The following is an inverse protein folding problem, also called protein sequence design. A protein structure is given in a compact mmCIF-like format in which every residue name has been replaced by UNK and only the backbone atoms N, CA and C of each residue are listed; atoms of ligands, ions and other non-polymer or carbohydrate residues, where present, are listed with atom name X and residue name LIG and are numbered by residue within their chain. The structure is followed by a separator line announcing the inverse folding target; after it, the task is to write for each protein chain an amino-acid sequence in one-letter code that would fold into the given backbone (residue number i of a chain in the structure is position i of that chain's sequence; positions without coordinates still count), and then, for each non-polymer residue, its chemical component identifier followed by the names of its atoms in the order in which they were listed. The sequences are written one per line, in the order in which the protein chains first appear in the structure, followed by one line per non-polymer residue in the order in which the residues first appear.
data_IF_852064560910
#
_entry.id   IF_852064560910
#
_cell.length_a   1.000
_cell.length_b   1.000
_cell.length_c   1.000
_cell.angle_alpha   90.00
_cell.angle_beta   90.00
_cell.angle_gamma   90.00
#
_symmetry.space_group_name_H-M   'P 1'
#
loop_
_entity.id
_entity.type
_entity.pdbx_description
1 polymer ?
#
# COMPACT_ATOMS: atom_id res chain seq x y z
N UNK A 1 49.70 11.52 -17.87
CA UNK A 1 51.48 11.37 -18.62
C UNK A 1 51.63 9.92 -18.75
N UNK A 2 52.09 9.48 -20.28
CA UNK A 2 53.01 8.43 -20.60
C UNK A 2 54.40 8.29 -19.58
N UNK A 3 54.30 7.73 -18.50
CA UNK A 3 55.91 7.34 -18.32
C UNK A 3 56.72 6.52 -18.49
N UNK A 4 57.70 6.60 -19.08
CA UNK A 4 58.88 5.65 -19.55
C UNK A 4 58.99 4.42 -18.90
N UNK A 5 58.96 3.50 -19.22
CA UNK A 5 59.17 1.88 -18.00
C UNK A 5 60.84 2.04 -17.42
N UNK A 6 61.56 3.44 -18.08
CA UNK A 6 62.81 3.22 -17.37
C UNK A 6 62.57 4.48 -15.75
N UNK A 7 61.95 5.39 -15.87
CA UNK A 7 61.11 6.18 -14.96
C UNK A 7 60.30 5.19 -13.85
N UNK A 8 59.43 4.13 -14.53
CA UNK A 8 58.87 3.09 -13.50
C UNK A 8 59.54 2.46 -12.86
N UNK A 9 61.10 1.69 -13.57
CA UNK A 9 61.99 1.04 -12.83
C UNK A 9 62.64 1.74 -11.64
N UNK A 10 62.74 3.28 -11.78
CA UNK A 10 62.92 4.39 -11.11
C UNK A 10 63.10 4.03 -9.61
N UNK A 11 61.49 4.27 -9.56
CA UNK A 11 60.78 3.88 -8.81
C UNK A 11 60.17 2.51 -7.64
N UNK A 12 61.07 2.59 -6.09
CA UNK A 12 60.68 1.25 -6.15
C UNK A 12 59.14 1.25 -5.61
N UNK A 13 58.74 0.12 -5.84
CA UNK A 13 57.41 -0.43 -5.66
C UNK A 13 56.32 0.10 -5.78
N UNK A 14 55.94 1.00 -7.18
CA UNK A 14 55.45 1.51 -7.90
C UNK A 14 54.11 1.12 -8.21
N UNK A 15 52.70 1.55 -7.66
CA UNK A 15 51.84 1.23 -7.70
C UNK A 15 51.05 1.51 -9.11
N UNK A 16 50.63 0.68 -10.08
CA UNK A 16 50.55 0.94 -11.29
C UNK A 16 48.66 1.13 -10.90
N UNK A 17 48.00 1.84 -12.38
CA UNK A 17 47.12 1.62 -12.75
C UNK A 17 46.72 1.62 -14.17
N UNK A 18 46.81 0.73 -14.85
CA UNK A 18 47.18 0.09 -15.83
C UNK A 18 45.17 -0.09 -16.92
N UNK A 19 45.11 -0.14 -18.39
CA UNK A 19 44.14 -0.15 -19.08
C UNK A 19 44.34 -1.33 -20.46
N UNK A 20 43.95 -2.72 -20.38
CA UNK A 20 44.20 -2.94 -22.01
C UNK A 20 43.69 -2.65 -22.92
N UNK A 21 44.69 -2.29 -23.77
CA UNK A 21 44.73 -1.49 -25.25
C UNK A 21 43.65 -1.94 -26.17
N UNK A 22 43.55 -3.62 -26.28
CA UNK A 22 42.73 -4.92 -27.16
C UNK A 22 41.56 -4.85 -26.31
N UNK A 23 40.23 -5.28 -26.73
CA UNK A 23 39.42 -5.85 -26.11
C UNK A 23 38.52 -5.01 -24.73
N UNK A 24 38.04 -5.68 -24.04
CA UNK A 24 37.05 -5.00 -22.98
C UNK A 24 38.15 -4.21 -22.07
N UNK A 25 37.93 -2.82 -22.22
CA UNK A 25 39.13 -1.75 -21.13
C UNK A 25 38.65 -2.02 -19.82
N UNK A 26 39.33 -2.96 -19.57
CA UNK A 26 39.22 -3.35 -18.01
C UNK A 26 40.59 -2.44 -17.07
N UNK A 27 40.44 -1.93 -15.85
CA UNK A 27 41.12 -1.43 -15.56
C UNK A 27 41.80 -2.53 -14.24
N UNK A 28 43.38 -2.87 -14.24
CA UNK A 28 43.93 -3.56 -14.13
C UNK A 28 45.07 -2.56 -12.78
N UNK A 29 44.93 -3.30 -11.72
CA UNK A 29 45.74 -2.33 -10.69
C UNK A 29 47.29 -3.32 -10.36
N UNK A 30 48.54 -3.19 -10.40
CA UNK A 30 49.57 -3.66 -10.34
C UNK A 30 50.54 -3.20 -9.57
N UNK A 31 51.63 -3.44 -8.99
CA UNK A 31 52.79 -3.17 -8.32
C UNK A 31 54.32 -3.51 -9.40
N UNK A 32 54.94 -2.75 -9.49
CA UNK A 32 55.90 -3.09 -9.70
C UNK A 32 57.19 -3.23 -9.10
N UNK A 33 57.77 -4.31 -9.23
CA UNK A 33 59.35 -4.16 -8.02
C UNK A 33 60.44 -4.58 -8.90
N UNK A 34 61.12 -3.80 -8.66
CA UNK A 34 62.64 -3.50 -9.98
C UNK A 34 62.77 -4.85 -8.68
N UNK A 35 63.68 -5.81 -10.18
CA UNK A 35 64.83 -6.90 -9.40
C UNK A 35 66.54 -6.33 -10.26
N UNK A 36 67.36 -6.92 -9.76
CA UNK A 36 68.89 -6.61 -10.39
C UNK A 36 68.92 -7.13 -11.76
N UNK A 37 67.91 -7.85 -12.25
CA UNK A 37 67.79 -7.83 -14.03
C UNK A 37 66.98 -7.46 -14.50
N UNK A 38 66.03 -6.79 -13.65
CA UNK A 38 65.09 -6.29 -14.58
C UNK A 38 63.65 -5.93 -13.08
N UNK A 39 62.11 -5.93 -14.24
CA UNK A 39 61.20 -6.14 -12.78
C UNK A 39 60.71 -7.07 -12.84
N UNK A 40 59.92 -7.08 -11.49
CA UNK A 40 58.75 -8.13 -11.56
C UNK A 40 57.26 -7.40 -11.56
N UNK A 41 56.47 -7.21 -12.47
CA UNK A 41 55.06 -6.78 -12.17
C UNK A 41 53.71 -7.76 -12.00
N UNK A 42 53.77 -7.52 -10.73
CA UNK A 42 52.45 -8.33 -10.02
C UNK A 42 51.07 -7.47 -10.49
N UNK A 43 50.17 -7.98 -11.67
CA UNK A 43 48.79 -7.50 -11.67
C UNK A 43 47.65 -7.96 -10.99
N UNK A 44 46.51 -7.31 -10.60
CA UNK A 44 45.22 -7.85 -10.32
C UNK A 44 44.21 -7.04 -10.90
N UNK A 45 43.05 -8.08 -11.28
CA UNK A 45 41.47 -6.97 -12.16
C UNK A 45 40.70 -6.60 -10.60
N UNK A 46 41.68 -6.54 -9.03
CA UNK A 46 40.75 -6.20 -8.25
C UNK A 46 38.92 -6.36 -8.37
N UNK A 47 38.25 -4.91 -8.20
CA UNK A 47 37.25 -5.33 -7.94
C UNK A 47 36.35 -6.07 -9.41
N UNK A 48 37.05 -5.74 -10.59
CA UNK A 48 36.52 -5.61 -12.27
C UNK A 48 37.18 -7.17 -12.10
N UNK A 49 37.47 -8.46 -11.56
CA UNK A 49 37.56 -9.78 -11.85
C UNK A 49 36.16 -10.36 -12.18
N UNK A 50 34.69 -10.40 -11.30
CA UNK A 50 33.81 -10.32 -12.22
C UNK A 50 33.40 -10.12 -13.30
N UNK A 51 33.70 -9.02 -13.95
CA UNK A 51 34.05 -8.59 -15.66
C UNK A 51 34.51 -9.34 -16.14
N UNK A 52 36.28 -9.32 -15.88
CA UNK A 52 37.09 -10.18 -16.30
C UNK A 52 36.68 -11.27 -16.67
N UNK A 53 36.50 -12.17 -15.26
CA UNK A 53 36.42 -13.71 -15.83
C UNK A 53 35.07 -13.81 -16.58
N UNK A 54 34.25 -12.71 -17.07
CA UNK A 54 33.26 -13.12 -18.31
C UNK A 54 33.78 -12.94 -19.41
N UNK A 55 34.50 -11.74 -19.74
CA UNK A 55 34.53 -11.17 -20.92
C UNK A 55 35.52 -11.61 -21.38
N UNK A 56 36.70 -12.44 -20.67
CA UNK A 56 38.01 -13.14 -21.01
C UNK A 56 37.64 -15.05 -20.99
N UNK A 57 36.61 -15.23 -20.30
CA UNK A 57 36.49 -16.79 -20.39
C UNK A 57 37.10 -17.35 -19.08
N UNK A 58 37.83 -16.41 -18.16
CA UNK A 58 38.95 -16.98 -17.42
C UNK A 58 38.19 -17.96 -16.35
N UNK A 59 39.20 -18.95 -16.10
CA UNK A 59 39.11 -20.31 -15.58
C UNK A 59 40.08 -19.98 -13.90
N UNK A 60 39.98 -21.24 -13.46
CA UNK A 60 40.85 -21.50 -11.94
C UNK A 60 42.26 -21.61 -12.47
N UNK A 61 42.48 -21.84 -13.40
CA UNK A 61 43.93 -21.98 -13.86
C UNK A 61 44.70 -20.60 -14.39
N UNK A 62 43.46 -19.86 -14.83
CA UNK A 62 44.45 -18.76 -15.17
C UNK A 62 44.47 -17.44 -13.85
N UNK A 63 44.32 -17.94 -12.69
CA UNK A 63 44.82 -17.83 -11.47
C UNK A 63 45.93 -18.32 -11.25
N UNK A 64 47.22 -17.55 -10.35
CA UNK A 64 47.98 -18.46 -9.12
C UNK A 64 47.51 -18.81 -8.15
N UNK A 65 47.70 -19.55 -7.73
CA UNK A 65 47.29 -20.21 -6.24
C UNK A 65 47.02 -19.87 -4.89
N UNK A 66 47.96 -18.61 -5.10
CA UNK A 66 47.79 -17.80 -4.09
C UNK A 66 47.24 -16.44 -4.19
N UNK A 67 46.42 -16.20 -5.72
CA UNK A 67 45.32 -15.31 -5.81
C UNK A 67 44.09 -14.83 -5.10
N UNK A 68 43.79 -14.46 -4.20
CA UNK A 68 42.12 -14.03 -3.90
C UNK A 68 40.89 -14.10 -4.44
N UNK A 69 41.75 -13.72 -6.28
CA UNK A 69 40.64 -13.40 -6.89
C UNK A 69 39.69 -14.50 -7.29
N UNK A 70 39.65 -16.16 -6.89
CA UNK A 70 39.40 -17.13 -6.60
C UNK A 70 38.31 -16.78 -5.39
N UNK A 71 39.07 -16.61 -4.48
CA UNK A 71 37.76 -16.09 -3.21
C UNK A 71 36.94 -15.22 -3.14
N UNK A 72 37.02 -13.96 -3.59
CA UNK A 72 36.26 -12.90 -4.46
C UNK A 72 34.96 -13.19 -4.90
N UNK A 73 35.74 -13.78 -6.04
CA UNK A 73 34.63 -14.81 -6.93
C UNK A 73 33.74 -15.02 -6.37
N UNK A 74 33.85 -16.28 -5.26
CA UNK A 74 32.86 -17.22 -4.73
C UNK A 74 32.19 -15.78 -3.76
N UNK A 75 32.35 -15.02 -3.03
CA UNK A 75 32.14 -14.49 -2.12
C UNK A 75 30.89 -13.00 -2.91
N UNK A 76 31.40 -12.85 -3.78
CA UNK A 76 30.56 -11.95 -4.96
C UNK A 76 29.39 -12.57 -5.34
N UNK A 77 29.59 -13.90 -5.76
CA UNK A 77 28.39 -15.33 -6.04
C UNK A 77 27.63 -14.98 -5.11
N UNK A 78 28.20 -15.97 -3.94
CA UNK A 78 26.89 -16.09 -2.86
C UNK A 78 26.56 -14.97 -2.24
N UNK A 79 27.03 -13.66 -2.30
CA UNK A 79 26.59 -12.66 -2.10
C UNK A 79 25.16 -11.96 -2.64
N UNK A 80 25.49 -12.62 -4.38
CA UNK A 80 24.37 -12.29 -5.21
C UNK A 80 23.39 -13.17 -4.82
N UNK A 81 23.85 -14.32 -4.76
CA UNK A 81 22.76 -15.50 -4.55
C UNK A 81 21.34 -15.11 -3.09
N UNK A 82 22.38 -14.44 -2.11
CA UNK A 82 21.85 -14.43 -0.94
C UNK A 82 20.93 -12.96 -0.89
N UNK A 83 21.33 -12.18 -2.02
CA UNK A 83 20.68 -10.85 -1.95
C UNK A 83 19.22 -10.94 -2.85
N UNK A 84 19.81 -12.04 -3.87
CA UNK A 84 18.30 -12.58 -4.48
C UNK A 84 17.50 -13.02 -3.56
N UNK A 85 17.33 -13.94 -2.66
CA UNK A 85 16.81 -14.88 -1.61
C UNK A 85 16.48 -13.87 -0.94
N UNK A 86 16.89 -12.75 -0.49
CA UNK A 86 16.49 -11.83 0.55
C UNK A 86 15.11 -11.22 -0.11
N UNK A 87 15.44 -10.64 -1.19
CA UNK A 87 14.31 -9.55 -1.97
C UNK A 87 13.45 -10.88 -2.66
N UNK A 88 13.41 -11.73 -2.57
CA UNK A 88 12.49 -12.61 -3.24
C UNK A 88 11.64 -12.84 -1.33
N UNK A 89 12.32 -13.09 -0.42
CA UNK A 89 11.65 -13.24 1.51
C UNK A 89 10.84 -12.41 1.51
N UNK A 90 11.41 -10.76 1.57
CA UNK A 90 11.12 -9.43 1.73
C UNK A 90 9.61 -9.52 0.66
N UNK A 91 9.73 -9.52 -0.79
CA UNK A 91 8.32 -9.75 -1.70
C UNK A 91 7.23 -10.33 -0.98
N UNK A 92 7.71 -11.51 -0.72
CA UNK A 92 6.45 -12.53 -0.21
C UNK A 92 5.73 -12.24 1.11
N UNK A 93 6.69 -11.40 2.43
CA UNK A 93 6.75 -11.02 3.40
C UNK A 93 5.60 -9.46 3.34
N UNK A 94 5.83 -8.82 2.27
CA UNK A 94 5.01 -7.56 1.70
C UNK A 94 3.19 -7.96 1.63
N UNK A 95 4.23 -9.33 0.53
CA UNK A 95 2.11 -9.46 -0.08
C UNK A 95 1.58 -10.43 1.30
N UNK A 96 2.12 -11.00 1.96
CA UNK A 96 1.20 -11.75 2.71
C UNK A 96 1.06 -10.61 4.21
N UNK A 97 1.67 -9.59 3.94
CA UNK A 97 1.83 -8.58 5.29
C UNK A 97 0.38 -7.85 4.97
N UNK A 98 -0.08 -7.47 3.35
CA UNK A 98 -0.54 -6.67 2.74
C UNK A 98 -2.07 -7.17 2.46
N UNK A 99 -2.24 -8.76 2.22
CA UNK A 99 -3.02 -9.41 2.74
C UNK A 99 -3.98 -9.77 3.66
N UNK A 100 -3.04 -9.71 4.76
CA UNK A 100 -3.40 -9.86 6.15
C UNK A 100 -4.09 -8.68 6.42
N UNK A 101 -3.55 -7.72 6.37
CA UNK A 101 -4.46 -6.66 5.89
C UNK A 101 -5.46 -6.33 5.85
N UNK A 102 -5.31 -6.67 4.29
CA UNK A 102 -6.42 -6.80 3.31
C UNK A 102 -7.80 -7.47 4.12
N UNK A 103 -7.67 -8.56 4.52
CA UNK A 103 -8.55 -9.27 5.31
C UNK A 103 -9.01 -8.75 6.64
N UNK A 104 -7.87 -8.71 7.45
CA UNK A 104 -8.12 -7.60 8.84
C UNK A 104 -8.90 -6.49 8.95
N UNK A 105 -9.28 -5.81 7.50
CA UNK A 105 -9.66 -4.30 7.31
C UNK A 105 -11.12 -4.48 6.22
N UNK A 106 -11.23 -6.16 5.79
CA UNK A 106 -12.52 -5.90 4.69
C UNK A 106 -13.33 -6.41 5.86
N UNK A 107 -14.76 -6.20 5.68
CA UNK A 107 -16.73 -7.02 5.94
C UNK A 107 -16.83 -8.25 5.24
N UNK A 108 -16.75 -9.63 5.39
CA UNK A 108 -16.24 -10.35 4.52
C UNK A 108 -17.76 -10.94 3.72
N UNK A 109 -18.56 -10.24 4.23
CA UNK A 109 -20.41 -10.36 3.80
C UNK A 109 -20.14 -9.08 2.27
N UNK A 110 -19.89 -7.81 2.49
CA UNK A 110 -20.06 -7.17 1.49
C UNK A 110 -18.90 -6.52 0.95
N UNK A 111 -18.05 -6.86 0.94
CA UNK A 111 -16.33 -6.55 0.73
C UNK A 111 -16.07 -5.04 1.26
N UNK A 112 -16.88 -4.35 1.69
CA UNK A 112 -16.43 -3.16 2.42
C UNK A 112 -15.54 -3.17 2.93
N UNK A 113 -15.24 -1.90 3.47
CA UNK A 113 -14.13 -1.84 5.16
C UNK A 113 -14.47 -1.80 5.90
N UNK A 114 -14.98 -2.75 6.97
CA UNK A 114 -15.04 -2.77 8.40
C UNK A 114 -14.87 -1.82 9.20
N UNK A 115 -15.15 -2.22 10.90
CA UNK A 115 -14.93 -1.10 11.59
C UNK A 115 -13.49 -0.69 12.56
N UNK A 116 -12.38 -1.64 12.09
CA UNK A 116 -11.17 -1.51 12.29
C UNK A 116 -10.56 -0.62 11.52
N UNK A 117 -10.70 -0.71 10.25
CA UNK A 117 -10.28 0.35 8.98
C UNK A 117 -11.40 1.59 9.15
N UNK A 118 -12.45 1.73 9.62
CA UNK A 118 -12.67 2.80 10.12
C UNK A 118 -11.98 3.60 11.09
N UNK A 119 -11.74 3.22 12.39
CA UNK A 119 -10.80 3.79 12.97
C UNK A 119 -9.60 4.20 12.99
N UNK A 120 -8.60 3.63 11.80
CA UNK A 120 -7.65 3.90 11.23
C UNK A 120 -7.87 4.95 10.51
N UNK A 121 -8.87 4.80 9.38
CA UNK A 121 -8.86 6.05 8.32
C UNK A 121 -9.31 7.38 9.64
N UNK A 122 -10.57 7.36 10.29
CA UNK A 122 -10.40 8.58 10.86
C UNK A 122 -9.55 9.56 11.61
N UNK A 123 -9.03 8.61 12.89
CA UNK A 123 -7.15 8.69 13.29
C UNK A 123 -6.15 9.46 11.92
N UNK A 124 -6.21 8.92 10.83
CA UNK A 124 -5.28 9.26 9.73
C UNK A 124 -6.02 10.94 9.22
N UNK A 125 -7.09 11.19 9.38
CA UNK A 125 -7.94 12.21 8.55
C UNK A 125 -7.68 13.27 9.95
N UNK A 126 -7.75 12.81 11.30
CA UNK A 126 -7.76 13.63 12.25
C UNK A 126 -6.22 13.92 12.56
N UNK A 127 -5.24 13.17 12.21
CA UNK A 127 -3.69 13.88 12.57
C UNK A 127 -3.57 14.55 11.58
N UNK A 128 -4.14 14.18 10.47
CA UNK A 128 -3.18 15.01 8.97
C UNK A 128 -4.18 16.22 9.32
N UNK A 129 -5.28 16.36 10.20
CA UNK A 129 -6.19 17.69 9.89
C UNK A 129 -7.19 17.56 8.79
N UNK A 130 -6.99 16.71 7.64
CA UNK A 130 -8.04 16.88 7.03
C UNK A 130 -9.75 17.21 7.28
N UNK A 131 -9.68 18.07 6.43
CA UNK A 131 -11.15 17.93 6.72
C UNK A 131 -12.37 17.40 5.87
N UNK A 132 -13.26 16.08 6.55
CA UNK A 132 -14.13 15.47 6.20
C UNK A 132 -15.46 15.60 6.44
N UNK A 133 -16.55 14.95 5.90
CA UNK A 133 -17.74 14.54 6.26
C UNK A 133 -17.96 13.11 6.81
N UNK A 134 -19.01 12.89 7.90
CA UNK A 134 -19.14 11.54 8.19
C UNK A 134 -20.54 11.49 7.53
N UNK A 135 -21.34 10.09 7.29
CA UNK A 135 -22.85 10.02 7.27
C UNK A 135 -23.05 8.47 7.86
N UNK A 136 -23.17 8.26 8.97
CA UNK A 136 -23.95 7.49 9.41
C UNK A 136 -24.86 6.81 8.93
N UNK A 137 -24.94 6.08 8.39
CA UNK A 137 -26.48 5.07 7.65
C UNK A 137 -27.04 4.02 8.22
N UNK A 138 -28.28 3.87 8.49
CA UNK A 138 -28.30 2.42 8.79
C UNK A 138 -29.73 2.13 7.78
N UNK A 139 -29.84 0.53 7.48
CA UNK A 139 -30.98 0.16 6.58
C UNK A 139 -32.15 0.48 7.38
N UNK A 140 -33.57 1.27 6.99
CA UNK A 140 -34.19 0.56 7.59
C UNK A 140 -35.19 -0.39 7.18
N UNK A 141 -36.04 -0.72 7.86
CA UNK A 141 -36.87 -2.22 7.90
C UNK A 141 -35.70 -3.75 7.43
N UNK A 142 -34.49 -3.63 7.60
CA UNK A 142 -33.56 -4.84 7.59
C UNK A 142 -34.03 -6.02 8.36
N UNK A 143 -34.48 -5.80 9.18
CA UNK A 143 -35.10 -6.71 10.49
C UNK A 143 -36.51 -7.61 9.37
N UNK A 144 -37.21 -6.69 9.24
CA UNK A 144 -38.67 -7.36 8.90
C UNK A 144 -37.78 -7.62 7.33
N UNK A 145 -37.31 -7.71 6.28
CA UNK A 145 -36.89 -8.58 5.45
C UNK A 145 -36.43 -10.06 6.46
N UNK A 146 -35.30 -10.10 7.09
CA UNK A 146 -34.77 -11.32 7.78
C UNK A 146 -35.67 -11.78 8.37
N UNK A 147 -37.16 -11.40 9.16
CA UNK A 147 -37.75 -11.62 9.75
C UNK A 147 -38.96 -12.61 8.68
N UNK A 148 -38.77 -11.98 7.58
CA UNK A 148 -39.51 -12.76 6.21
C UNK A 148 -39.50 -13.39 5.48
N UNK A 149 -38.18 -13.41 5.21
CA UNK A 149 -37.07 -14.04 3.60
C UNK A 149 -36.10 -14.88 4.07
N UNK A 150 -36.01 -14.71 5.69
CA UNK A 150 -34.36 -15.17 6.54
C UNK A 150 -33.46 -14.63 6.00
N UNK A 151 -32.34 -14.92 6.78
CA UNK A 151 -31.03 -14.28 6.68
C UNK A 151 -30.47 -14.32 5.21
N UNK A 152 -30.34 -14.96 4.53
CA UNK A 152 -30.16 -15.27 3.30
C UNK A 152 -30.49 -14.01 2.34
N UNK A 153 -31.83 -13.83 2.13
CA UNK A 153 -32.54 -12.25 1.98
C UNK A 153 -31.78 -11.40 2.34
N UNK A 154 -31.84 -11.34 3.70
CA UNK A 154 -31.03 -10.17 4.14
C UNK A 154 -29.44 -10.23 3.73
N UNK A 155 -29.14 -11.15 4.09
CA UNK A 155 -27.60 -10.67 3.23
C UNK A 155 -27.02 -10.48 1.70
N UNK A 156 -28.01 -11.13 0.94
CA UNK A 156 -28.37 -10.49 -0.34
C UNK A 156 -28.62 -8.85 -0.32
N UNK A 157 -29.51 -8.38 0.52
CA UNK A 157 -30.02 -6.98 1.18
C UNK A 157 -28.65 -6.21 1.06
N UNK A 158 -27.53 -6.83 2.06
CA UNK A 158 -26.89 -5.96 2.27
C UNK A 158 -25.36 -5.78 1.58
N UNK A 159 -25.43 -7.00 0.58
CA UNK A 159 -24.18 -6.73 -0.54
C UNK A 159 -24.87 -5.62 -1.64
N UNK A 160 -26.43 -5.86 -1.88
CA UNK A 160 -26.84 -5.13 -2.29
C UNK A 160 -26.74 -3.60 -2.00
N UNK A 161 -27.16 -3.17 -0.61
CA UNK A 161 -26.86 -2.08 -0.12
C UNK A 161 -25.28 -1.45 -0.18
N UNK A 162 -24.29 -2.17 -0.31
CA UNK A 162 -22.86 -1.76 -0.45
C UNK A 162 -22.76 -1.67 -1.54
N UNK A 163 -22.87 -2.28 -2.78
CA UNK A 163 -23.25 -1.81 -4.01
C UNK A 163 -23.78 -0.71 -4.43
N UNK A 164 -24.84 -0.23 -3.81
CA UNK A 164 -25.10 1.03 -4.33
C UNK A 164 -24.20 1.53 -3.58
N UNK A 165 -24.18 1.74 -2.47
CA UNK A 165 -22.83 3.13 -2.05
C UNK A 165 -21.97 2.88 -2.07
N UNK A 166 -21.21 2.33 -3.20
CA UNK A 166 -19.96 1.93 -3.91
C UNK A 166 -19.75 3.18 -5.10
N UNK A 167 -21.21 2.21 -5.95
CA UNK A 167 -22.13 2.97 -7.10
C UNK A 167 -21.69 4.49 -6.81
N UNK A 168 -22.36 5.16 -5.92
CA UNK A 168 -22.77 6.42 -5.16
C UNK A 168 -21.57 7.01 -5.20
N UNK A 169 -20.13 6.72 -4.41
CA UNK A 169 -19.19 7.28 -4.19
C UNK A 169 -17.92 7.36 -5.21
N UNK A 170 -17.43 8.55 -4.66
CA UNK A 170 -15.89 8.48 -5.32
C UNK A 170 -14.85 7.35 -4.92
N UNK A 171 -13.83 7.56 -5.18
CA UNK A 171 -12.66 6.45 -5.03
C UNK A 171 -11.88 6.39 -3.74
N UNK A 172 -12.18 8.09 -3.44
CA UNK A 172 -11.49 8.53 -2.48
C UNK A 172 -12.46 8.82 -1.33
N UNK A 173 -13.45 8.70 -1.62
CA UNK A 173 -14.61 8.12 -0.24
C UNK A 173 -14.08 7.21 0.50
N UNK A 174 -14.48 6.70 1.63
CA UNK A 174 -14.49 5.61 2.27
C UNK A 174 -15.75 5.16 2.92
N UNK A 175 -16.39 3.51 2.16
CA UNK A 175 -17.96 3.20 2.42
C UNK A 175 -17.37 2.14 3.72
N UNK A 176 -17.71 1.74 4.58
CA UNK A 176 -17.94 0.59 5.63
C UNK A 176 -19.06 0.50 5.82
N UNK A 177 -18.70 -1.00 6.47
CA UNK A 177 -19.77 -1.70 7.37
C UNK A 177 -19.15 -1.86 8.72
N UNK A 178 -20.22 -0.91 9.77
CA UNK A 178 -19.67 -1.28 11.27
C UNK A 178 -20.22 -1.83 12.29
N UNK A 179 -21.83 -2.49 11.72
CA UNK A 179 -22.17 -3.86 12.59
C UNK A 179 -23.27 -3.88 11.47
N UNK A 180 -24.29 -5.24 12.00
CA UNK A 180 -25.45 -5.44 11.71
C UNK A 180 -26.07 -4.95 9.85
N UNK A 181 -27.13 -4.11 10.25
CA UNK A 181 -27.59 -2.93 8.93
C UNK A 181 -26.67 -1.73 9.02
N UNK A 182 -25.74 -1.30 9.75
CA UNK A 182 -24.94 -0.12 10.37
C UNK A 182 -23.35 0.00 9.18
N UNK A 183 -23.93 1.54 8.35
CA UNK A 183 -23.10 1.52 7.91
C UNK A 183 -22.48 3.04 7.94
N UNK A 184 -20.98 3.35 7.80
CA UNK A 184 -20.39 4.68 7.55
C UNK A 184 -19.70 4.99 6.67
N UNK A 185 -20.22 5.70 5.91
CA UNK A 185 -19.51 7.03 4.75
C UNK A 185 -18.69 8.34 5.01
N UNK A 186 -17.29 7.95 4.87
CA UNK A 186 -16.63 9.18 4.91
C UNK A 186 -16.13 10.47 3.59
N UNK A 187 -16.02 11.49 3.60
CA UNK A 187 -16.31 11.94 2.43
C UNK A 187 -15.06 13.04 2.46
N UNK A 188 -13.70 12.64 2.41
CA UNK A 188 -12.49 13.95 2.56
C UNK A 188 -12.91 15.16 1.22
N UNK A 189 -12.90 16.07 1.83
CA UNK A 189 -12.66 17.36 1.35
C UNK A 189 -14.06 17.66 1.29
N UNK A 190 -14.95 17.57 1.86
CA UNK A 190 -16.35 17.67 1.48
C UNK A 190 -17.28 18.86 2.60
N UNK A 191 -17.73 19.29 2.06
CA UNK A 191 -17.60 20.42 3.73
C UNK A 191 -18.69 21.54 3.38
N UNK A 192 -19.38 21.13 2.02
CA UNK A 192 -20.94 22.09 1.24
C UNK A 192 -21.80 21.06 1.65
N UNK A 193 -22.62 21.95 2.62
CA UNK A 193 -23.94 21.12 3.09
C UNK A 193 -24.83 20.73 2.19
N UNK A 194 -25.12 21.25 0.89
CA UNK A 194 -26.14 21.67 -0.37
C UNK A 194 -25.29 20.42 -1.26
N UNK A 195 -23.81 20.34 -1.29
CA UNK A 195 -23.84 19.03 -1.53
C UNK A 195 -23.84 17.55 -0.82
N UNK A 196 -23.49 17.50 0.39
CA UNK A 196 -24.16 16.45 1.25
C UNK A 196 -25.43 16.23 1.35
N UNK A 197 -26.00 16.88 1.26
CA UNK A 197 -27.96 16.93 1.06
C UNK A 197 -28.39 16.05 0.03
N UNK A 198 -27.91 16.58 -1.02
CA UNK A 198 -28.02 15.90 -2.70
C UNK A 198 -27.05 14.52 -2.38
N UNK A 199 -26.38 14.60 -1.87
CA UNK A 199 -25.01 12.98 -2.06
C UNK A 199 -26.47 11.83 -0.78
N UNK A 200 -26.74 12.16 -0.03
CA UNK A 200 -27.79 11.55 1.12
C UNK A 200 -29.34 11.23 0.56
N UNK A 201 -29.81 12.42 0.21
CA UNK A 201 -31.16 11.77 -0.76
C UNK A 201 -30.83 11.05 -2.05
N UNK A 202 -29.91 11.25 -2.80
CA UNK A 202 -29.67 10.27 -3.22
C UNK A 202 -29.11 8.90 -3.37
N UNK A 203 -28.66 8.96 -2.50
CA UNK A 203 -28.31 7.23 -2.07
C UNK A 203 -29.48 6.76 -0.87
N UNK A 204 -30.44 7.47 -0.49
CA UNK A 204 -31.75 6.99 0.17
C UNK A 204 -32.53 6.75 -0.87
N UNK A 205 -32.70 7.36 -1.90
CA UNK A 205 -33.41 6.97 -3.45
C UNK A 205 -33.02 6.02 -3.94
N UNK A 206 -31.53 5.86 -4.02
CA UNK A 206 -31.23 4.28 -4.43
C UNK A 206 -31.68 3.45 -4.04
N UNK A 207 -31.34 3.28 -2.43
CA UNK A 207 -32.03 2.37 -1.68
C UNK A 207 -33.42 1.66 -1.47
N UNK A 208 -34.15 2.83 -1.89
CA UNK A 208 -35.25 2.58 -1.83
C UNK A 208 -35.85 1.58 -3.00
N UNK A 209 -35.02 1.38 -3.94
CA UNK A 209 -35.28 0.64 -5.46
C UNK A 209 -35.50 -1.01 -4.94
N UNK A 210 -37.12 -1.48 -5.12
CA UNK A 210 -36.81 -3.11 -4.93
C UNK A 210 -35.69 -4.04 -5.10
N UNK A 211 -35.18 -4.76 -4.29
CA UNK A 211 -34.40 -5.67 -4.30
C UNK A 211 -34.58 -6.90 -4.77
N UNK A 212 -34.81 -7.82 -5.90
CA UNK A 212 -34.79 -8.82 -6.26
C UNK A 212 -33.88 -9.98 -5.82
N UNK A 213 -34.60 -10.76 -4.42
CA UNK A 213 -33.76 -12.02 -3.90
C UNK A 213 -34.69 -13.28 -3.75
N UNK A 214 -33.66 -14.40 -4.78
CA UNK A 214 -35.22 -15.87 -4.80
C UNK A 214 -36.23 -15.48 -5.56
N UNK A 215 -37.02 -14.77 -6.55
CA UNK A 215 -37.34 -14.09 -6.84
C UNK A 215 -38.72 -13.43 -5.90
N UNK A 216 -38.25 -13.33 -5.43
CA UNK A 216 -39.05 -11.99 -3.95
C UNK A 216 -38.39 -11.14 -3.89
N UNK A 217 -39.31 -9.77 -3.94
CA UNK A 217 -39.05 -8.96 -3.69
C UNK A 217 -38.74 -7.72 -2.71
N UNK A 218 -37.53 -7.66 -1.98
CA UNK A 218 -36.99 -7.00 -1.00
C UNK A 218 -37.24 -5.45 -1.11
N UNK A 219 -37.51 -4.77 -0.33
CA UNK A 219 -37.90 -3.20 -0.19
C UNK A 219 -37.14 -2.78 1.53
N UNK A 220 -36.05 -1.78 1.46
CA UNK A 220 -35.61 -1.37 2.26
C UNK A 220 -35.62 0.31 1.70
N UNK A 221 -35.44 0.75 2.71
CA UNK A 221 -34.83 2.24 2.78
C UNK A 221 -33.25 2.44 3.65
N UNK A 222 -33.30 3.73 3.54
CA UNK A 222 -32.16 4.05 4.72
C UNK A 222 -32.26 5.83 5.47
N UNK A 223 -32.11 5.34 6.93
CA UNK A 223 -31.77 6.95 7.22
C UNK A 223 -30.61 7.28 7.38
N UNK A 224 -30.42 8.65 7.93
CA UNK A 224 -29.07 9.12 7.85
C UNK A 224 -29.24 10.03 8.41
N UNK A 225 -27.80 10.21 9.59
CA UNK A 225 -27.22 11.37 10.28
C UNK A 225 -25.67 11.66 9.68
N UNK A 226 -25.71 13.08 9.53
CA UNK A 226 -24.64 13.58 9.15
C UNK A 226 -23.72 14.40 10.14
N UNK A 227 -22.35 14.56 10.10
CA UNK A 227 -21.73 15.53 10.79
C UNK A 227 -20.46 16.20 9.99
N UNK A 228 -19.62 17.36 9.89
CA UNK A 228 -18.75 17.46 9.81
C UNK A 228 -17.73 17.76 10.91
N UNK A 229 -16.19 17.43 10.38
CA UNK A 229 -15.16 17.61 11.03
C UNK A 229 -15.18 19.54 11.19
N UNK A 230 -15.61 19.82 10.39
CA UNK A 230 -15.60 21.49 10.42
C UNK A 230 -16.60 22.20 11.56
N UNK A 231 -16.91 21.08 11.94
CA UNK A 231 -18.44 22.15 13.02
C UNK A 231 -17.42 22.37 14.68
N UNK A 232 -16.19 21.74 14.38
CA UNK A 232 -15.91 21.27 15.79
C UNK A 232 -14.39 22.04 15.65
N UNK A 233 -13.91 23.14 16.82
CA UNK A 233 -13.08 23.63 17.54
C UNK A 233 -11.46 22.41 16.66
N UNK A 234 -12.11 21.24 17.53
CA UNK A 234 -10.96 20.17 17.91
C UNK A 234 -11.99 18.98 17.42
N UNK A 235 -11.77 18.17 16.41
CA UNK A 235 -12.30 17.40 16.12
C UNK A 235 -11.93 15.70 16.81
N UNK A 236 -12.74 14.77 17.42
CA UNK A 236 -12.49 13.60 17.73
C UNK A 236 -13.47 12.61 17.30
N UNK A 237 -12.95 11.03 16.76
CA UNK A 237 -13.28 10.46 16.07
C UNK A 237 -14.82 9.88 17.07
N UNK A 238 -14.47 9.91 18.45
CA UNK A 238 -15.93 9.45 19.47
C UNK A 238 -16.83 10.33 19.38
N UNK A 239 -16.94 11.51 19.49
CA UNK A 239 -17.58 12.80 19.06
C UNK A 239 -18.09 13.29 17.65
N UNK A 240 -17.32 12.53 16.50
CA UNK A 240 -17.82 12.76 15.75
C UNK A 240 -19.01 11.69 15.28
N UNK A 241 -18.86 10.12 15.57
CA UNK A 241 -19.64 9.32 15.65
C UNK A 241 -20.48 9.79 16.66
N UNK A 242 -21.07 9.51 17.41
CA UNK A 242 -21.86 10.32 18.41
C UNK A 242 -22.89 11.43 17.75
N UNK A 243 -22.53 12.42 17.32
CA UNK A 243 -23.26 12.93 16.79
C UNK A 243 -23.84 12.89 16.03
N UNK A 244 -23.31 11.95 14.71
CA UNK A 244 -23.78 11.72 13.54
C UNK A 244 -24.56 10.56 13.94
N UNK A 245 -25.00 9.71 15.02
CA UNK A 245 -25.43 8.78 15.75
C UNK A 245 -27.09 9.76 15.64
N UNK A 246 -26.49 10.80 16.85
CA UNK A 246 -27.69 11.23 17.37
C UNK A 246 -28.86 11.65 16.22
N UNK A 247 -28.24 12.59 15.52
CA UNK A 247 -28.90 12.41 14.04
C UNK A 247 -29.73 11.73 13.38
N UNK A 248 -28.65 10.50 13.36
CA UNK A 248 -29.50 9.43 12.49
C UNK A 248 -30.97 8.79 13.67
N UNK A 249 -30.58 9.35 14.87
CA UNK A 249 -32.01 8.64 15.74
C UNK A 249 -33.19 9.69 15.33
N UNK A 250 -32.33 10.90 15.57
CA UNK A 250 -33.53 12.10 14.86
C UNK A 250 -34.08 11.66 13.78
N UNK A 251 -33.30 11.59 12.31
CA UNK A 251 -33.96 10.71 10.91
C UNK A 251 -34.95 9.75 11.40
N UNK A 252 -34.57 8.73 12.20
CA UNK A 252 -35.47 7.17 12.20
C UNK A 252 -36.78 7.88 13.14
N UNK A 253 -36.92 8.25 14.13
CA UNK A 253 -37.89 9.18 15.24
C UNK A 253 -38.65 9.78 14.23
N UNK A 254 -38.65 10.87 12.72
CA UNK A 254 -39.24 11.40 12.16
C UNK A 254 -39.89 10.77 10.71
N UNK A 255 -39.95 9.35 11.01
CA UNK A 255 -40.45 8.47 9.97
C UNK A 255 -39.51 7.45 9.41
N UNK A 256 -37.94 7.89 9.50
CA UNK A 256 -37.48 7.27 8.60
C UNK A 256 -36.74 7.52 7.04
N UNK A 257 -36.73 6.92 6.37
CA UNK A 257 -36.10 7.23 4.69
C UNK A 257 -35.61 8.60 4.33
N UNK A 258 -35.14 9.34 5.43
CA UNK A 258 -34.34 10.71 5.67
C UNK A 258 -32.91 10.91 6.08
N UNK A 259 -32.29 11.62 5.57
CA UNK A 259 -31.55 12.23 6.81
C UNK A 259 -31.63 13.17 7.62
N UNK A 260 -30.35 13.31 8.50
CA UNK A 260 -30.62 14.75 9.40
C UNK A 260 -29.12 15.48 9.85
N UNK A 261 -29.07 16.83 9.55
CA UNK A 261 -27.07 17.23 10.27
C UNK A 261 -27.42 17.38 11.72
N UNK A 262 -26.12 16.62 11.72
CA UNK A 262 -26.39 17.15 13.80
C UNK A 262 -26.22 19.13 13.99
N UNK A 263 -25.58 19.49 13.34
CA UNK A 263 -25.60 21.29 13.39
C UNK A 263 -27.30 21.89 13.10
N UNK A 264 -27.76 21.14 13.03
CA UNK A 264 -29.15 21.63 12.61
C UNK A 264 -30.12 20.76 13.48
N UNK A 265 -29.38 20.17 14.19
CA UNK A 265 -30.95 19.77 15.42
C UNK A 265 -30.96 21.00 16.28
#
# INVERSE_FOLDING_TARGET
ADLSVVDLLARPQAKLSLRLLAGPKLALKGVLVPTRSGAILNLSFGISIVTAVREYALTGADFAATDLAMEMLYLVEAKSVAMGASRKLNARLQETTMAAQEEAFTDALTGLKNRRAMDHIMDQFLVSQRVFALMHLDLDRFKLVNDTFGHAAGDHVLQHAARIMLAQTRKEDAVLRVGGDEFILIFPGVTDLATLDAMAYRLIRALEKPIESDGRMCQISGSVGITLATDYAIPAAPQLLADADKALYAAKNAGGAQHRFFSKL
#
